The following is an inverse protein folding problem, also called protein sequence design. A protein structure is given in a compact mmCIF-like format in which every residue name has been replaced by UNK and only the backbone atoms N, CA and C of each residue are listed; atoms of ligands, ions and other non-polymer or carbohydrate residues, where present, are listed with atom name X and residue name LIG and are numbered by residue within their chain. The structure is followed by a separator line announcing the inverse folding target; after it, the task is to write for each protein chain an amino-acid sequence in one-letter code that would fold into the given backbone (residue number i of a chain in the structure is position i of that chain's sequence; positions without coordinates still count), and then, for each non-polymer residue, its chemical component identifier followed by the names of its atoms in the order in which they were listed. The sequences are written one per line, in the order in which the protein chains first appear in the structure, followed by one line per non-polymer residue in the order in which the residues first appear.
data_IF_571386883999
#
_entry.id   IF_571386883999
#
_cell.length_a   1.000
_cell.length_b   1.000
_cell.length_c   1.000
_cell.angle_alpha   90.00
_cell.angle_beta   90.00
_cell.angle_gamma   90.00
#
_symmetry.space_group_name_H-M   'P 1'
#
loop_
_entity.id
_entity.type
_entity.pdbx_description
1 polymer ?
#
# COMPACT_ATOMS: atom_id res chain seq x y z
N UNK A 1 59.61 -16.52 -31.55
CA UNK A 1 58.96 -14.95 -31.13
C UNK A 1 57.92 -15.03 -30.79
N UNK A 2 57.24 -14.33 -29.46
CA UNK A 2 55.66 -14.09 -28.96
C UNK A 2 55.47 -15.32 -28.09
N UNK A 3 54.93 -15.30 -26.89
CA UNK A 3 55.12 -14.18 -25.85
C UNK A 3 53.46 -14.34 -24.74
N UNK A 4 54.02 -14.73 -23.68
CA UNK A 4 52.93 -13.81 -22.55
C UNK A 4 51.48 -14.77 -22.64
N UNK A 5 51.17 -15.31 -21.92
CA UNK A 5 49.75 -15.58 -20.68
C UNK A 5 50.08 -14.01 -19.90
N UNK A 6 48.63 -14.13 -19.09
CA UNK A 6 47.19 -14.47 -18.75
C UNK A 6 46.59 -13.54 -18.67
N UNK A 7 45.06 -12.94 -18.35
CA UNK A 7 44.59 -12.10 -17.42
C UNK A 7 43.12 -12.23 -18.00
N UNK A 8 41.95 -12.24 -17.30
CA UNK A 8 41.52 -11.46 -15.86
C UNK A 8 39.86 -10.44 -15.96
N UNK A 9 38.93 -11.79 -15.19
CA UNK A 9 37.92 -10.91 -14.59
C UNK A 9 36.74 -10.15 -15.62
N UNK A 10 35.44 -10.48 -15.15
CA UNK A 10 34.18 -9.62 -14.72
C UNK A 10 33.40 -9.94 -14.01
N UNK A 11 33.51 -9.91 -12.83
CA UNK A 11 32.52 -9.95 -11.71
C UNK A 11 32.00 -8.79 -11.45
N UNK A 12 30.82 -8.32 -11.64
CA UNK A 12 30.22 -6.69 -11.52
C UNK A 12 28.69 -7.21 -11.32
N UNK A 13 27.88 -7.48 -10.25
CA UNK A 13 26.94 -6.81 -9.92
C UNK A 13 26.61 -6.29 -8.46
N UNK A 14 26.49 -5.08 -8.62
CA UNK A 14 25.60 -3.65 -7.50
C UNK A 14 25.72 -3.83 -6.76
N UNK A 15 26.92 -2.94 -5.11
CA UNK A 15 26.26 -2.95 -3.93
C UNK A 15 24.96 -2.49 -3.74
N UNK A 16 24.41 -2.59 -3.20
CA UNK A 16 22.92 -2.11 -2.60
C UNK A 16 23.70 -1.11 -1.69
N UNK A 17 23.50 -0.09 -1.81
CA UNK A 17 23.54 1.42 -1.51
C UNK A 17 22.66 1.85 -0.57
N UNK A 18 21.90 1.17 0.45
CA UNK A 18 20.97 2.00 1.34
C UNK A 18 21.66 3.60 1.72
N UNK A 19 20.83 4.27 1.25
CA UNK A 19 21.75 5.86 1.94
C UNK A 19 20.24 6.38 1.58
N UNK A 20 19.85 6.75 2.79
CA UNK A 20 19.44 8.44 3.04
C UNK A 20 18.77 8.58 4.55
N UNK A 21 19.13 8.78 5.71
CA UNK A 21 19.50 9.79 6.46
C UNK A 21 18.08 10.37 6.82
N UNK A 22 18.02 10.65 8.56
CA UNK A 22 17.50 11.44 9.19
C UNK A 22 16.90 12.66 8.87
N UNK A 23 15.90 13.11 8.53
CA UNK A 23 15.43 14.24 7.95
C UNK A 23 14.24 14.94 8.53
N UNK A 24 14.51 14.96 10.06
CA UNK A 24 12.90 16.27 10.65
C UNK A 24 11.92 16.20 10.06
N UNK A 25 11.16 15.58 10.88
CA UNK A 25 9.59 15.97 10.39
C UNK A 25 8.97 17.11 10.78
N UNK A 26 9.44 17.87 9.81
CA UNK A 26 7.89 19.19 10.35
C UNK A 26 6.54 18.41 9.87
N UNK A 27 5.98 19.53 10.73
CA UNK A 27 4.74 19.40 10.73
C UNK A 27 3.87 20.15 9.04
N UNK A 28 3.49 19.57 8.28
CA UNK A 28 3.09 19.95 7.25
C UNK A 28 2.54 18.63 6.88
N UNK A 29 1.33 18.20 7.21
CA UNK A 29 0.76 16.87 7.12
C UNK A 29 -0.07 16.50 5.48
N UNK A 30 0.51 17.19 4.38
CA UNK A 30 -0.33 16.50 3.37
C UNK A 30 0.13 14.42 3.20
N UNK A 31 -1.33 14.22 3.57
CA UNK A 31 -1.49 13.03 3.90
C UNK A 31 -1.66 12.40 2.77
N UNK A 32 -0.77 11.63 2.37
CA UNK A 32 -0.84 11.01 0.63
C UNK A 32 -1.17 9.67 1.25
N UNK A 33 -1.99 8.97 0.29
CA UNK A 33 -2.19 7.31 -0.51
C UNK A 33 -2.22 7.10 -1.25
N UNK A 34 -1.05 6.54 -1.96
CA UNK A 34 -0.88 6.08 -3.24
C UNK A 34 -1.02 4.87 -4.06
N UNK A 35 -2.45 4.10 -3.63
CA UNK A 35 -2.59 2.77 -4.09
C UNK A 35 -1.49 2.67 -5.69
N UNK A 36 -1.11 1.85 -5.83
CA UNK A 36 -0.63 1.64 -7.34
C UNK A 36 -1.43 1.34 -8.21
N UNK A 37 -1.06 1.71 -9.72
CA UNK A 37 -2.39 1.16 -10.72
C UNK A 37 -3.18 -0.11 -10.85
N UNK A 38 -2.49 -0.80 -10.30
CA UNK A 38 -2.89 -2.11 -10.83
C UNK A 38 -4.09 -3.03 -9.85
N UNK A 39 -4.33 -2.14 -8.51
CA UNK A 39 -5.40 -2.29 -7.58
C UNK A 39 -6.17 -1.14 -7.67
N UNK A 40 -6.47 0.24 -8.20
CA UNK A 40 -7.10 1.30 -8.40
C UNK A 40 -8.66 0.24 -9.13
N UNK A 41 -9.46 0.92 -8.58
CA UNK A 41 -10.52 0.51 -8.74
C UNK A 41 -11.90 -0.17 -7.81
N UNK A 42 -12.80 -0.35 -8.29
CA UNK A 42 -13.74 -0.94 -6.93
C UNK A 42 -13.87 -2.02 -6.92
N UNK A 43 -13.77 -3.12 -5.77
CA UNK A 43 -13.26 -4.86 -5.41
C UNK A 43 -14.47 -4.98 -4.72
N UNK A 44 -15.60 -6.54 -5.45
CA UNK A 44 -16.83 -6.69 -4.17
C UNK A 44 -16.43 -7.84 -3.72
N UNK A 45 -16.86 -8.42 -2.53
CA UNK A 45 -16.25 -9.58 -2.24
C UNK A 45 -17.32 -10.13 -2.60
N UNK A 46 -17.11 -11.42 -3.49
CA UNK A 46 -18.08 -12.91 -4.15
C UNK A 46 -18.91 -13.16 -3.21
N UNK A 47 -20.16 -13.66 -3.39
CA UNK A 47 -21.10 -14.06 -2.68
C UNK A 47 -21.63 -13.24 -1.24
N UNK A 48 -21.75 -11.96 -1.51
CA UNK A 48 -21.87 -11.31 -0.22
C UNK A 48 -23.76 -11.21 -0.36
N UNK A 49 -23.91 -12.52 0.32
CA UNK A 49 -25.61 -12.50 0.84
C UNK A 49 -26.00 -10.88 1.38
N UNK A 50 -24.98 -10.40 1.91
CA UNK A 50 -25.11 -9.23 3.44
C UNK A 50 -25.58 -8.03 2.20
N UNK A 51 -24.77 -7.39 1.20
CA UNK A 51 -25.08 -6.45 0.49
C UNK A 51 -23.58 -6.05 0.23
N UNK A 52 -23.22 -4.83 -0.90
CA UNK A 52 -21.94 -5.08 -1.26
C UNK A 52 -21.07 -4.55 -0.33
N UNK A 53 -19.74 -5.48 -0.03
CA UNK A 53 -18.94 -5.58 1.16
C UNK A 53 -17.46 -5.16 -0.07
N UNK A 54 -16.67 -4.47 0.02
CA UNK A 54 -15.27 -4.67 -0.72
C UNK A 54 -14.81 -3.44 -0.50
N UNK A 55 -13.63 -2.84 -0.87
CA UNK A 55 -12.88 -2.10 -1.66
C UNK A 55 -12.82 -0.92 -2.42
N UNK A 56 -13.12 0.36 -2.61
CA UNK A 56 -12.16 1.10 -3.48
C UNK A 56 -11.15 2.08 -3.37
N UNK A 57 -10.23 1.82 -3.99
CA UNK A 57 -8.58 1.96 -4.30
C UNK A 57 -8.84 3.56 -5.22
N UNK A 58 -8.83 4.88 -5.05
CA UNK A 58 -8.34 5.96 -5.30
C UNK A 58 -6.91 5.79 -5.46
N UNK A 59 -6.44 7.24 -6.83
CA UNK A 59 -5.03 7.69 -6.90
C UNK A 59 -4.55 8.09 -5.71
N UNK A 60 -5.56 9.11 -4.79
CA UNK A 60 -5.27 9.45 -3.26
C UNK A 60 -6.22 8.62 -2.04
N UNK A 61 -6.66 7.58 -2.27
CA UNK A 61 -7.37 6.84 -1.15
C UNK A 61 -7.51 5.61 -1.06
N UNK A 62 -8.08 4.95 0.06
CA UNK A 62 -8.80 3.69 0.17
C UNK A 62 -10.13 3.64 1.21
N UNK A 63 -11.05 3.53 0.45
CA UNK A 63 -12.53 3.42 0.50
C UNK A 63 -13.04 1.66 1.28
N UNK A 64 -13.53 1.98 2.16
CA UNK A 64 -14.06 0.88 2.99
C UNK A 64 -15.57 0.49 2.53
N UNK A 65 -15.70 0.06 1.92
CA UNK A 65 -17.51 -0.33 1.20
C UNK A 65 -17.90 -1.46 2.43
N UNK A 66 -18.85 -0.96 2.92
CA UNK A 66 -19.79 -2.16 3.77
C UNK A 66 -21.41 -1.14 3.35
N UNK A 67 -21.94 -2.43 2.95
CA UNK A 67 -23.12 -2.25 2.47
C UNK A 67 -23.51 -0.71 1.47
N UNK A 68 -24.52 -0.33 2.44
CA UNK A 68 -24.55 0.98 1.96
C UNK A 68 -23.83 2.72 2.29
N UNK A 69 -22.74 1.57 2.52
CA UNK A 69 -21.87 3.08 3.68
C UNK A 69 -20.66 2.93 2.60
N UNK A 70 -19.85 4.00 2.50
CA UNK A 70 -18.47 3.71 2.29
C UNK A 70 -17.64 5.08 2.82
N UNK A 71 -16.38 4.53 3.29
CA UNK A 71 -15.54 5.06 4.60
C UNK A 71 -14.38 5.21 3.97
N UNK A 72 -13.82 6.72 3.37
CA UNK A 72 -12.54 6.82 3.13
C UNK A 72 -11.63 6.99 4.15
N UNK A 73 -10.43 6.25 4.49
CA UNK A 73 -9.79 5.95 5.24
C UNK A 73 -8.74 7.66 4.87
N UNK A 74 -8.73 8.37 4.00
CA UNK A 74 -7.65 9.62 3.71
C UNK A 74 -8.69 10.51 4.56
N UNK A 75 -10.08 10.24 4.62
CA UNK A 75 -11.22 11.50 5.01
C UNK A 75 -10.82 11.23 6.90
N UNK A 76 -10.83 9.69 7.20
CA UNK A 76 -10.50 9.66 8.37
C UNK A 76 -9.10 10.18 9.43
N UNK A 77 -7.79 10.06 8.14
CA UNK A 77 -7.14 10.60 8.89
C UNK A 77 -6.92 12.05 8.84
N UNK A 78 -7.74 12.88 7.91
CA UNK A 78 -7.76 13.90 7.67
C UNK A 78 -8.59 14.89 8.92
N UNK A 79 -9.43 13.99 9.47
CA UNK A 79 -10.40 14.20 10.93
C UNK A 79 -9.34 14.67 12.14
N UNK A 80 -8.29 13.72 11.74
CA UNK A 80 -7.40 13.63 13.09
C UNK A 80 -6.16 14.73 12.91
N UNK A 81 -6.42 15.31 11.46
CA UNK A 81 -5.15 16.20 11.12
C UNK A 81 -5.61 17.52 11.45
N UNK A 82 -7.15 17.72 11.37
CA UNK A 82 -7.80 18.19 11.48
C UNK A 82 -8.17 18.89 13.17
N UNK A 83 -8.06 17.92 14.09
CA UNK A 83 -8.44 17.99 15.18
C UNK A 83 -6.88 18.13 16.26
N UNK A 84 -5.77 18.39 15.28
CA UNK A 84 -4.20 18.74 15.89
C UNK A 84 -3.60 17.41 16.40
N UNK A 85 -4.09 16.36 15.29
CA UNK A 85 -3.61 15.27 16.31
C UNK A 85 -2.17 14.60 14.95
N UNK A 86 -1.29 14.28 15.52
CA UNK A 86 -0.46 13.60 14.74
C UNK A 86 -1.02 12.02 14.32
N UNK A 87 -0.65 12.03 12.82
CA UNK A 87 -0.51 11.14 12.17
C UNK A 87 0.01 11.08 10.91
N UNK A 88 0.41 9.67 10.68
CA UNK A 88 1.37 9.59 9.64
C UNK A 88 0.69 7.71 8.98
N UNK A 89 1.33 7.77 7.61
CA UNK A 89 1.41 6.76 6.55
C UNK A 89 2.11 6.29 6.41
N UNK A 90 2.49 4.62 6.20
CA UNK A 90 3.28 3.96 5.07
C UNK A 90 3.04 3.37 3.90
N UNK A 91 3.21 3.18 3.27
CA UNK A 91 2.85 2.47 1.83
C UNK A 91 4.17 1.22 1.22
N UNK A 92 3.92 -0.10 1.49
CA UNK A 92 4.58 -0.81 1.13
C UNK A 92 4.15 -1.25 -0.42
N UNK A 93 4.69 -1.33 -1.01
CA UNK A 93 4.01 -1.70 -2.87
C UNK A 93 5.41 -2.64 -3.23
N UNK A 94 4.73 -3.80 -4.15
CA UNK A 94 5.58 -4.36 -5.09
C UNK A 94 4.90 -4.83 -6.26
N UNK A 95 5.05 -5.84 -7.11
CA UNK A 95 4.22 -6.06 -8.13
C UNK A 95 2.56 -6.77 -7.87
N UNK A 96 2.39 -7.47 -7.03
CA UNK A 96 1.45 -8.45 -6.52
C UNK A 96 0.92 -7.80 -5.16
N UNK A 97 1.24 -7.05 -4.36
CA UNK A 97 1.44 -6.51 -2.93
C UNK A 97 0.86 -5.00 -2.26
N UNK A 98 0.01 -4.73 -2.04
CA UNK A 98 -0.19 -3.24 -1.73
C UNK A 98 -0.77 -3.59 0.08
N UNK A 99 0.44 -2.53 0.68
CA UNK A 99 0.25 -2.75 2.02
C UNK A 99 0.28 -1.12 2.44
N UNK A 100 -0.85 -0.50 3.40
CA UNK A 100 -1.19 0.78 3.95
C UNK A 100 -0.76 0.39 5.41
N UNK A 101 -0.12 1.02 6.00
CA UNK A 101 0.45 1.74 7.31
C UNK A 101 -0.24 2.74 7.81
N UNK A 102 -0.94 3.14 8.83
CA UNK A 102 -1.82 4.01 9.20
C UNK A 102 -1.27 4.30 10.95
N UNK A 103 -0.42 5.32 11.06
CA UNK A 103 -0.41 5.67 12.82
C UNK A 103 -1.02 6.59 13.29
N UNK A 104 -1.33 6.93 14.51
CA UNK A 104 -2.35 7.33 15.29
C UNK A 104 -1.40 8.04 16.55
N UNK A 105 -1.93 8.51 17.04
CA UNK A 105 -1.86 9.07 18.60
C UNK A 105 -1.56 8.09 19.46
N UNK A 106 -1.48 7.47 20.61
CA UNK A 106 -1.44 6.92 21.65
C UNK A 106 -0.69 5.36 20.85
N UNK A 107 -0.15 5.55 19.75
CA UNK A 107 0.53 3.88 19.43
C UNK A 107 -0.54 3.26 18.73
N UNK A 108 -1.96 3.98 18.37
CA UNK A 108 -2.43 2.90 17.59
C UNK A 108 -2.38 2.33 16.11
N UNK A 109 -2.35 1.86 15.84
CA UNK A 109 -2.08 1.24 14.05
C UNK A 109 -3.40 0.73 13.23
N UNK A 110 -3.14 1.07 12.39
CA UNK A 110 -4.05 0.61 11.44
C UNK A 110 -3.51 0.16 9.92
N UNK A 111 -3.71 -1.03 9.66
CA UNK A 111 -3.33 -1.89 8.62
C UNK A 111 -3.79 -2.84 7.47
N UNK A 112 -4.04 -2.01 6.42
CA UNK A 112 -4.62 -2.63 5.32
C UNK A 112 -3.18 -3.58 4.55
N UNK A 113 -3.44 -5.05 4.04
CA UNK A 113 -2.66 -5.50 3.13
C UNK A 113 -3.31 -6.17 2.16
N UNK A 114 -2.87 -5.76 0.81
CA UNK A 114 -3.95 -6.71 -0.14
C UNK A 114 -2.97 -7.70 -1.45
N UNK A 115 -3.35 -9.03 -1.61
CA UNK A 115 -2.63 -9.47 -2.48
C UNK A 115 -3.07 -9.53 -4.08
N UNK A 116 -2.50 -9.26 -4.63
CA UNK A 116 -3.13 -9.51 -6.65
C UNK A 116 -3.10 -11.12 -7.07
N UNK A 117 -4.08 -11.30 -6.85
CA UNK A 117 -4.54 -12.73 -7.33
C UNK A 117 -3.94 -12.79 -9.16
N UNK A 118 -5.17 -11.85 -9.55
CA UNK A 118 -5.22 -11.48 -10.99
C UNK A 118 -5.47 -10.21 -11.52
N UNK A 119 -5.09 -9.56 -12.79
CA UNK A 119 -5.86 -8.30 -12.82
C UNK A 119 -7.62 -8.24 -12.90
N UNK A 120 -8.12 -8.95 -12.27
CA UNK A 120 -9.51 -8.62 -11.71
C UNK A 120 -9.99 -9.66 -10.62
N UNK A 121 -8.87 -9.97 -9.73
CA UNK A 121 -9.54 -10.34 -8.34
C UNK A 121 -7.81 -9.90 -7.69
N UNK A 122 -7.99 -9.77 -6.18
CA UNK A 122 -7.62 -9.50 -5.15
C UNK A 122 -8.12 -10.27 -3.68
N UNK A 123 -7.52 -10.52 -2.95
CA UNK A 123 -7.22 -10.70 -1.56
C UNK A 123 -7.01 -9.69 -0.47
N UNK A 124 -7.55 -9.83 0.74
CA UNK A 124 -7.35 -9.15 2.24
C UNK A 124 -6.73 -9.86 3.17
N UNK A 125 -5.18 -9.85 3.28
CA UNK A 125 -4.45 -10.88 3.73
C UNK A 125 -4.83 -10.77 5.21
N UNK A 126 -5.59 -10.45 5.86
CA UNK A 126 -6.28 -10.78 6.96
C UNK A 126 -7.24 -11.72 7.29
N UNK A 127 -8.17 -11.59 6.23
CA UNK A 127 -9.25 -12.66 5.93
C UNK A 127 -8.52 -13.72 5.07
N UNK A 128 -8.80 -15.08 5.95
CA UNK A 128 -8.12 -16.22 5.08
C UNK A 128 -9.28 -16.37 3.62
N UNK A 129 -8.84 -16.96 3.09
CA UNK A 129 -9.92 -17.06 1.32
C UNK A 129 -10.59 -15.84 1.18
N UNK A 130 -10.79 -14.87 1.07
CA UNK A 130 -11.19 -13.90 0.85
C UNK A 130 -10.54 -13.41 -0.79
N UNK A 131 -12.01 -13.39 -1.48
CA UNK A 131 -11.60 -13.22 -2.79
C UNK A 131 -12.39 -11.99 -3.17
N UNK A 132 -11.88 -11.06 -4.17
CA UNK A 132 -12.80 -9.21 -4.44
C UNK A 132 -12.52 -9.67 -5.76
N UNK A 133 -13.70 -9.32 -6.20
CA UNK A 133 -13.84 -9.13 -7.92
C UNK A 133 -13.98 -7.75 -8.56
N UNK A 134 -12.80 -7.68 -9.34
CA UNK A 134 -13.30 -5.83 -9.98
C UNK A 134 -14.30 -5.74 -10.75
N UNK A 135 -15.02 -4.23 -10.82
CA UNK A 135 -16.02 -4.12 -10.64
C UNK A 135 -15.93 -3.36 -12.31
#
# INVERSE_FOLDING_TARGET
MRKITPLLAILFFLLFNCSSDDDNASNNSNIQINPPNWIQGKWLLEDSSLGEMGWEFTSNDLIIINMSNEISHRGQLQFYIDAEQEVSTQEEITSNTYKLTSNYTAGQTTVYSFTKISETEISWDIIENSTYEKQ
#
